data_IF_770206577456
#
_entry.id   IF_770206577456
#
_cell.length_a   1.000
_cell.length_b   1.000
_cell.length_c   1.000
_cell.angle_alpha   90.00
_cell.angle_beta   90.00
_cell.angle_gamma   90.00
#
_symmetry.space_group_name_H-M   'P 1'
#
loop_
_entity.id
_entity.type
_entity.pdbx_description
1 polymer ?
#
# COMPACT_ATOMS: atom_id res chain seq x y z
N UNK A 1 -0.76 -32.06 5.25
CA UNK A 1 -0.55 -31.33 6.26
C UNK A 1 -0.29 -29.90 5.79
N UNK A 2 -0.74 -29.17 6.63
CA UNK A 2 -0.19 -27.58 6.17
C UNK A 2 0.96 -26.90 7.39
N UNK A 3 2.05 -26.95 7.59
CA UNK A 3 3.11 -26.82 8.60
C UNK A 3 2.78 -25.68 8.99
N UNK A 4 3.04 -25.32 10.35
CA UNK A 4 2.45 -24.25 11.32
C UNK A 4 3.20 -22.67 11.04
N UNK A 5 2.62 -21.82 10.87
CA UNK A 5 2.87 -20.47 10.08
C UNK A 5 4.41 -20.02 11.52
N UNK A 6 5.00 -19.60 10.88
CA UNK A 6 6.26 -18.78 11.55
C UNK A 6 6.22 -17.80 12.16
N UNK A 7 6.45 -17.00 12.96
CA UNK A 7 6.18 -15.49 13.75
C UNK A 7 6.31 -14.64 12.53
N UNK A 8 7.14 -15.06 11.73
CA UNK A 8 7.86 -13.95 10.68
C UNK A 8 6.29 -13.86 9.37
N UNK A 9 6.13 -14.68 9.66
CA UNK A 9 4.62 -14.88 8.24
C UNK A 9 3.50 -14.68 9.18
N UNK A 10 3.23 -14.96 10.39
CA UNK A 10 1.83 -14.30 10.86
C UNK A 10 2.16 -12.70 11.15
N UNK A 11 3.43 -12.48 11.85
CA UNK A 11 3.42 -10.95 10.98
C UNK A 11 2.92 -10.54 10.03
N UNK A 12 3.84 -10.83 8.66
CA UNK A 12 3.02 -10.63 7.51
C UNK A 12 2.09 -10.27 7.05
N UNK A 13 1.21 -11.39 7.71
CA UNK A 13 -0.41 -11.37 7.41
C UNK A 13 -0.93 -10.54 7.69
N UNK A 14 -0.64 -10.28 9.19
CA UNK A 14 -1.18 -9.11 10.11
C UNK A 14 -1.12 -8.04 9.47
N UNK A 15 -0.16 -7.54 9.01
CA UNK A 15 0.39 -6.31 8.25
C UNK A 15 0.04 -6.10 7.32
N UNK A 16 -0.38 -7.39 6.42
CA UNK A 16 -1.02 -6.76 5.00
C UNK A 16 -2.78 -6.86 5.26
N UNK A 17 -3.36 -7.88 6.50
CA UNK A 17 -5.17 -7.52 7.31
C UNK A 17 -5.07 -6.30 7.41
N UNK A 18 -4.30 -5.28 7.98
CA UNK A 18 -4.09 -4.34 8.30
C UNK A 18 -3.98 -3.01 7.21
N UNK A 19 -3.57 -3.23 6.14
CA UNK A 19 -2.96 -2.50 5.09
C UNK A 19 -4.81 -2.78 4.19
N UNK A 20 -4.85 -3.65 4.03
CA UNK A 20 -6.36 -4.17 3.47
C UNK A 20 -7.29 -3.44 4.30
N UNK A 21 -7.44 -3.54 5.42
CA UNK A 21 -8.75 -2.39 6.23
C UNK A 21 -8.66 -1.11 6.33
N UNK A 22 -7.10 -0.74 6.12
CA UNK A 22 -6.89 0.71 5.86
C UNK A 22 -7.72 1.29 4.39
N UNK A 23 -7.19 0.35 3.29
CA UNK A 23 -7.52 0.66 2.32
C UNK A 23 -8.80 0.95 1.78
N UNK A 24 -9.84 0.02 2.74
CA UNK A 24 -11.13 -0.11 2.56
C UNK A 24 -11.68 1.09 3.27
N UNK A 25 -11.08 1.59 4.69
CA UNK A 25 -11.88 2.81 5.58
C UNK A 25 -11.01 4.08 4.30
N UNK A 26 -10.19 3.98 3.86
CA UNK A 26 -10.09 5.06 2.89
C UNK A 26 -11.46 5.34 1.66
N UNK A 27 -11.09 3.95 1.33
CA UNK A 27 -12.23 3.53 0.21
C UNK A 27 -13.89 4.18 0.98
N UNK A 28 -14.25 3.93 1.71
CA UNK A 28 -15.62 4.02 2.58
C UNK A 28 -16.05 5.33 2.66
N UNK A 29 -15.09 6.02 2.95
CA UNK A 29 -14.83 7.49 3.69
C UNK A 29 -14.93 8.80 2.30
N UNK A 30 -14.05 8.19 1.53
CA UNK A 30 -13.79 9.37 0.26
C UNK A 30 -14.92 8.82 -1.16
N UNK A 31 -15.53 7.52 -1.20
CA UNK A 31 -15.45 6.95 -2.42
C UNK A 31 -14.19 6.09 -3.24
N UNK A 32 -14.46 5.25 -4.04
CA UNK A 32 -13.56 4.29 -4.12
C UNK A 32 -12.34 4.58 -4.76
N UNK A 33 -12.07 5.74 -5.56
CA UNK A 33 -11.17 6.49 -6.32
C UNK A 33 -10.37 7.43 -5.84
N UNK A 34 -10.86 8.28 -4.93
CA UNK A 34 -10.18 9.28 -4.06
C UNK A 34 -9.61 8.29 -2.98
N UNK A 35 -10.34 7.74 -2.50
CA UNK A 35 -9.87 6.99 -1.15
C UNK A 35 -8.73 5.76 -1.68
N UNK A 36 -8.55 5.46 -2.89
CA UNK A 36 -7.65 4.38 -3.17
C UNK A 36 -6.34 5.38 -3.29
N UNK A 37 -6.63 6.84 -3.96
CA UNK A 37 -5.17 8.02 -4.41
C UNK A 37 -4.93 8.76 -2.62
N UNK A 38 -5.69 8.29 -1.65
CA UNK A 38 -5.12 8.87 -0.82
C UNK A 38 -4.40 7.61 0.33
N UNK A 39 -5.30 6.27 -0.21
CA UNK A 39 -4.63 5.24 0.45
C UNK A 39 -3.08 5.15 0.05
N UNK A 40 -2.72 5.78 -1.33
CA UNK A 40 -1.54 5.50 -1.90
C UNK A 40 -0.68 6.78 -1.41
N UNK A 41 -0.83 7.58 -1.43
CA UNK A 41 -0.84 9.09 -0.86
C UNK A 41 0.55 8.45 0.96
N UNK A 42 -0.73 7.52 1.44
CA UNK A 42 -0.53 7.46 2.78
C UNK A 42 0.54 5.92 2.55
N UNK A 43 0.81 5.18 1.70
CA UNK A 43 1.76 4.21 1.55
C UNK A 43 3.23 5.25 1.01
N UNK A 44 3.21 6.04 0.07
CA UNK A 44 4.38 6.89 -0.16
C UNK A 44 4.64 7.34 1.04
N UNK A 45 3.88 7.96 1.76
CA UNK A 45 4.83 8.64 3.15
C UNK A 45 5.48 7.82 4.09
N UNK A 46 4.87 6.81 4.28
CA UNK A 46 4.81 6.14 5.24
C UNK A 46 6.16 5.05 5.01
N UNK A 47 5.53 3.91 3.77
CA UNK A 47 6.55 3.01 3.19
C UNK A 47 7.29 3.67 1.94
N UNK A 48 6.82 3.98 1.64
CA UNK A 48 8.20 4.89 0.42
C UNK A 48 9.26 5.60 1.42
N UNK A 49 9.14 6.15 2.38
CA UNK A 49 10.08 6.89 3.51
C UNK A 49 11.04 5.77 3.88
N UNK A 50 10.65 4.73 4.42
CA UNK A 50 11.37 3.73 4.60
C UNK A 50 12.12 2.77 3.66
N UNK A 51 11.75 2.71 2.18
CA UNK A 51 11.98 2.11 1.44
C UNK A 51 13.56 2.95 0.76
N UNK A 52 13.14 4.61 0.89
CA UNK A 52 14.12 5.29 1.03
C UNK A 52 15.38 5.35 1.68
N UNK A 53 15.07 5.46 3.13
CA UNK A 53 16.08 5.19 4.55
C UNK A 53 16.93 3.73 3.99
N UNK A 54 16.55 2.83 3.57
CA UNK A 54 16.78 1.18 3.02
C UNK A 54 17.48 1.35 1.27
N UNK A 55 17.29 2.33 0.79
CA UNK A 55 18.03 2.10 -1.01
C UNK A 55 17.04 1.40 -1.60
N UNK A 56 15.92 0.74 -1.55
CA UNK A 56 14.70 0.32 -1.97
C UNK A 56 14.43 1.19 -3.08
N UNK A 57 15.12 1.45 -4.29
CA UNK A 57 14.42 2.27 -5.56
C UNK A 57 13.61 1.48 -6.45
N UNK A 58 13.61 -0.18 -6.06
CA UNK A 58 12.67 -0.83 -6.67
C UNK A 58 11.41 -1.19 -5.76
N UNK A 59 10.80 -0.34 -4.75
CA UNK A 59 9.83 -0.24 -3.91
C UNK A 59 9.38 0.93 -4.55
N UNK A 60 10.00 2.12 -4.48
CA UNK A 60 9.88 3.29 -4.76
C UNK A 60 8.98 3.33 -5.95
N UNK A 61 9.88 2.86 -6.96
CA UNK A 61 9.41 2.73 -8.43
C UNK A 61 8.09 2.66 -8.53
N UNK A 62 7.48 1.37 -7.92
CA UNK A 62 6.46 0.16 -8.02
C UNK A 62 5.32 1.37 -7.29
N UNK A 63 5.38 1.86 -5.83
CA UNK A 63 4.70 2.89 -5.81
C UNK A 63 4.33 4.20 -6.52
N UNK A 64 5.57 4.62 -7.19
CA UNK A 64 5.06 6.04 -8.02
C UNK A 64 4.52 5.38 -9.33
N UNK A 65 4.68 4.14 -9.61
CA UNK A 65 3.70 3.76 -11.16
C UNK A 65 2.69 3.62 -10.50
N UNK A 66 2.25 3.09 -9.54
CA UNK A 66 0.89 2.93 -8.85
C UNK A 66 -0.07 3.99 -8.93
N UNK A 67 0.67 5.56 -8.48
CA UNK A 67 0.20 6.25 -8.28
C UNK A 67 -0.26 7.27 -9.38
N UNK A 68 0.63 7.03 -10.19
CA UNK A 68 0.53 7.54 -11.66
C UNK A 68 -0.65 6.93 -12.40
N UNK A 69 -0.63 5.67 -12.14
CA UNK A 69 -1.63 5.06 -12.86
C UNK A 69 -2.75 4.94 -12.16
N UNK A 70 -3.32 5.75 -11.39
CA UNK A 70 -4.28 6.15 -10.62
C UNK A 70 -4.43 7.73 -11.00
N UNK A 71 -3.53 8.18 -11.24
CA UNK A 71 -3.80 9.83 -11.83
C UNK A 71 -4.39 9.97 -13.05
N UNK A 72 -3.60 8.94 -14.15
CA UNK A 72 -4.10 9.17 -15.48
C UNK A 72 -5.81 8.28 -15.46
N UNK A 73 -5.85 7.33 -14.85
CA UNK A 73 -7.13 7.11 -14.86
C UNK A 73 -8.09 8.02 -14.33
N UNK A 74 -7.88 8.81 -13.92
CA UNK A 74 -8.25 10.55 -13.46
C UNK A 74 -8.62 11.70 -14.30
N UNK A 75 -7.45 11.81 -15.02
CA UNK A 75 -7.15 12.82 -16.08
C UNK A 75 -7.36 12.51 -17.66
N UNK A 76 -7.03 11.10 -17.90
CA UNK A 76 -7.07 11.21 -19.09
C UNK A 76 -8.71 10.90 -19.74
#
# INVERSE_FOLDING_TARGET
>A
MTRPLLKAEIKAQRSRDYLIAQRTAFIEKHGEDLGAFYFLIMLVQTHGRKALKRGDTAALRSLAHDLHALYLKHTA
#
